data_IF_361735866834
#
_entry.id   IF_361735866834
#
_cell.length_a   1.000
_cell.length_b   1.000
_cell.length_c   1.000
_cell.angle_alpha   90.00
_cell.angle_beta   90.00
_cell.angle_gamma   90.00
#
_symmetry.space_group_name_H-M   'P 1'
#
loop_
_entity.id
_entity.type
_entity.pdbx_description
1 polymer ?
#
# COMPACT_ATOMS: atom_id res chain seq x y z
N UNK A 1 20.94 -58.02 -2.35
CA UNK A 1 20.87 -57.22 -3.20
C UNK A 1 20.88 -55.36 -3.16
N UNK A 2 22.27 -54.94 -2.84
CA UNK A 2 22.16 -54.13 -2.32
C UNK A 2 21.88 -52.63 -3.41
N UNK A 3 20.98 -52.16 -3.13
CA UNK A 3 20.20 -51.22 -4.14
C UNK A 3 21.19 -49.95 -3.64
N UNK A 4 22.28 -49.19 -4.72
CA UNK A 4 22.97 -48.33 -4.80
C UNK A 4 22.30 -47.21 -4.97
N UNK A 5 22.16 -46.66 -3.33
CA UNK A 5 21.13 -44.96 -3.73
C UNK A 5 22.66 -44.21 -4.15
N UNK A 6 22.62 -43.75 -5.17
CA UNK A 6 23.15 -42.79 -6.31
C UNK A 6 23.07 -41.09 -5.92
N UNK A 7 23.66 -40.80 -4.47
CA UNK A 7 23.51 -39.55 -4.04
C UNK A 7 24.36 -38.29 -5.25
N UNK A 8 22.98 -37.64 -5.94
CA UNK A 8 23.25 -36.95 -6.78
C UNK A 8 23.35 -35.49 -6.45
N UNK A 9 24.64 -35.12 -6.29
CA UNK A 9 25.14 -33.79 -5.85
C UNK A 9 24.62 -32.30 -5.73
N UNK A 10 24.71 -31.42 -5.79
CA UNK A 10 24.12 -30.43 -6.89
C UNK A 10 25.88 -30.08 -7.16
N UNK A 11 25.69 -29.82 -8.67
CA UNK A 11 26.25 -29.47 -9.57
C UNK A 11 26.92 -28.17 -9.89
N UNK A 12 27.97 -27.89 -10.37
CA UNK A 12 28.39 -26.16 -10.48
C UNK A 12 28.02 -25.48 -11.37
N UNK A 13 27.27 -25.97 -12.45
CA UNK A 13 26.44 -25.14 -13.24
C UNK A 13 25.28 -25.01 -12.63
N UNK A 14 24.33 -25.84 -12.13
CA UNK A 14 23.36 -25.88 -11.34
C UNK A 14 23.66 -25.01 -10.50
N UNK A 15 24.20 -24.57 -9.37
CA UNK A 15 24.72 -23.28 -8.59
C UNK A 15 24.74 -22.18 -9.45
N UNK A 16 25.08 -22.18 -10.54
CA UNK A 16 25.66 -20.54 -11.30
C UNK A 16 24.22 -20.61 -12.09
N UNK A 17 23.52 -21.39 -11.91
CA UNK A 17 21.76 -21.38 -12.90
C UNK A 17 20.79 -20.92 -11.38
N UNK A 18 21.05 -21.26 -10.43
CA UNK A 18 19.84 -20.42 -9.24
C UNK A 18 20.89 -19.23 -9.10
N UNK A 19 22.22 -18.94 -9.41
CA UNK A 19 22.33 -17.75 -8.42
C UNK A 19 21.81 -16.61 -9.75
N UNK A 20 22.04 -17.15 -11.03
CA UNK A 20 21.42 -16.18 -11.98
C UNK A 20 20.25 -15.82 -11.71
N UNK A 21 18.56 -17.12 -11.13
CA UNK A 21 17.42 -16.88 -11.40
C UNK A 21 17.26 -16.18 -9.97
N UNK A 22 18.00 -16.14 -9.00
CA UNK A 22 17.92 -15.32 -7.87
C UNK A 22 18.28 -13.81 -8.27
N UNK A 23 19.46 -13.70 -8.83
CA UNK A 23 19.51 -12.07 -9.75
C UNK A 23 18.32 -11.71 -10.09
N UNK A 24 17.77 -12.24 -11.18
CA UNK A 24 16.50 -12.27 -12.27
C UNK A 24 14.96 -11.92 -10.84
N UNK A 25 15.07 -13.00 -9.95
CA UNK A 25 14.02 -13.30 -9.52
C UNK A 25 14.16 -11.55 -8.54
N UNK A 26 15.15 -11.48 -7.41
CA UNK A 26 15.04 -10.04 -6.80
C UNK A 26 15.14 -9.01 -7.35
N UNK A 27 15.44 -8.37 -9.00
CA UNK A 27 14.88 -7.57 -9.40
C UNK A 27 13.56 -7.15 -9.58
N UNK A 28 12.68 -8.13 -10.22
CA UNK A 28 11.52 -8.45 -10.20
C UNK A 28 10.40 -7.83 -8.79
N UNK A 29 11.50 -8.51 -7.60
CA UNK A 29 10.38 -8.43 -6.20
C UNK A 29 10.23 -6.98 -6.07
N UNK A 30 11.58 -5.74 -6.08
CA UNK A 30 11.70 -4.55 -6.21
C UNK A 30 10.74 -3.61 -6.76
N UNK A 31 10.51 -4.18 -7.90
CA UNK A 31 9.60 -3.38 -9.16
C UNK A 31 8.18 -3.64 -8.39
N UNK A 32 7.44 -5.14 -7.74
CA UNK A 32 6.32 -5.73 -7.16
C UNK A 32 5.98 -5.14 -6.19
N UNK A 33 7.20 -4.81 -4.99
CA UNK A 33 6.83 -4.24 -3.91
C UNK A 33 6.76 -2.75 -4.11
N UNK A 34 7.41 -1.98 -4.66
CA UNK A 34 7.36 -0.40 -4.64
C UNK A 34 6.09 -0.45 -5.54
N UNK A 35 5.79 -0.92 -6.26
CA UNK A 35 4.45 -0.20 -7.20
C UNK A 35 3.22 -0.59 -6.18
N UNK A 36 2.96 -2.03 -5.48
CA UNK A 36 2.25 -2.41 -4.42
C UNK A 36 2.17 -1.67 -3.26
N UNK A 37 3.01 -0.64 -2.73
CA UNK A 37 3.49 0.18 -1.87
C UNK A 37 2.25 1.63 -2.35
N UNK A 38 2.56 2.02 -3.38
CA UNK A 38 2.34 3.03 -3.93
C UNK A 38 0.96 3.13 -4.52
N UNK A 39 0.58 2.57 -4.82
CA UNK A 39 -0.74 2.04 -5.17
C UNK A 39 -1.85 1.81 -3.84
N UNK A 40 -1.31 1.44 -2.76
CA UNK A 40 -2.11 1.04 -1.87
C UNK A 40 -1.95 2.58 -0.65
N UNK A 41 -1.02 3.52 -1.12
CA UNK A 41 -1.53 5.20 -0.30
C UNK A 41 -2.43 5.65 -0.96
N UNK A 42 -2.50 5.87 -2.28
CA UNK A 42 -3.58 6.61 -3.30
C UNK A 42 -5.22 6.09 -2.70
N UNK A 43 -5.46 4.64 -2.79
CA UNK A 43 -6.42 3.85 -2.18
C UNK A 43 -6.96 4.65 -0.88
N UNK A 44 -6.15 4.24 0.21
CA UNK A 44 -6.09 4.82 1.38
C UNK A 44 -6.77 5.89 1.81
N UNK A 45 -6.26 7.06 1.34
CA UNK A 45 -6.69 8.08 1.29
C UNK A 45 -7.81 8.68 0.79
N UNK A 46 -8.32 8.03 -0.26
CA UNK A 46 -9.81 7.85 -1.27
C UNK A 46 -11.04 7.44 0.12
N UNK A 47 -10.30 6.44 0.58
CA UNK A 47 -11.26 5.98 1.51
C UNK A 47 -11.38 6.77 2.55
N UNK A 48 -10.17 6.83 3.20
CA UNK A 48 -10.64 7.68 4.62
C UNK A 48 -11.18 9.22 4.01
N UNK A 49 -10.97 10.04 3.23
CA UNK A 49 -11.69 11.09 2.65
C UNK A 49 -13.45 11.09 2.48
N UNK A 50 -13.41 9.50 1.76
CA UNK A 50 -15.06 9.02 1.82
C UNK A 50 -15.67 9.19 3.29
N UNK A 51 -15.03 8.12 4.12
CA UNK A 51 -15.43 8.24 5.33
C UNK A 51 -15.59 9.12 5.74
N UNK A 52 -14.56 10.27 5.94
CA UNK A 52 -14.73 11.37 6.57
C UNK A 52 -16.20 12.49 6.20
N UNK A 53 -16.59 12.20 5.41
CA UNK A 53 -17.85 12.77 4.18
C UNK A 53 -18.83 11.91 4.77
N UNK A 54 -18.67 11.11 5.07
CA UNK A 54 -19.91 9.85 5.27
C UNK A 54 -20.21 10.49 6.29
N UNK A 55 -18.79 10.42 7.74
CA UNK A 55 -19.17 11.12 9.08
C UNK A 55 -19.53 11.89 8.91
N UNK A 56 -19.51 13.24 8.56
CA UNK A 56 -19.58 14.65 8.55
C UNK A 56 -21.09 14.43 8.33
N UNK A 57 -21.80 13.57 6.50
CA UNK A 57 -23.53 13.57 6.85
C UNK A 57 -23.81 13.26 8.35
N UNK A 58 -23.63 12.09 8.34
CA UNK A 58 -23.82 11.34 9.76
C UNK A 58 -24.03 12.29 10.83
N UNK A 59 -23.24 13.09 10.82
CA UNK A 59 -23.29 13.86 12.43
C UNK A 59 -24.30 14.99 11.76
N UNK A 60 -24.64 15.76 10.81
CA UNK A 60 -25.29 16.77 10.18
C UNK A 60 -26.14 15.76 10.44
N UNK A 61 -26.99 15.23 10.06
CA UNK A 61 -28.41 14.67 10.25
C UNK A 61 -28.41 13.81 11.39
N UNK A 62 -27.92 13.43 12.39
CA UNK A 62 -28.01 13.25 13.76
C UNK A 62 -27.87 14.74 14.60
N UNK A 63 -27.90 15.49 14.03
CA UNK A 63 -27.44 17.05 15.13
C UNK A 63 -28.44 17.99 14.50
N UNK A 64 -28.92 17.99 13.44
CA UNK A 64 -30.00 18.39 12.89
C UNK A 64 -29.16 20.21 12.12
N UNK A 65 -27.79 19.89 12.44
CA UNK A 65 -27.39 20.83 12.03
C UNK A 65 -26.52 20.97 10.81
N UNK A 66 -26.30 21.89 10.00
CA UNK A 66 -25.09 22.04 8.88
C UNK A 66 -23.69 22.08 9.78
N UNK A 67 -23.00 20.39 9.31
CA UNK A 67 -21.19 20.15 9.50
C UNK A 67 -21.08 20.60 8.33
N UNK A 68 -19.76 21.39 8.32
CA UNK A 68 -18.77 22.14 7.91
C UNK A 68 -17.71 21.17 7.58
N UNK A 69 -17.30 21.02 6.12
CA UNK A 69 -16.12 20.77 5.63
C UNK A 69 -14.84 21.39 4.97
N UNK A 70 -13.78 20.98 5.48
CA UNK A 70 -12.79 22.83 5.31
C UNK A 70 -11.88 21.89 4.25
N UNK A 71 -11.07 22.46 3.57
CA UNK A 71 -10.42 22.16 2.24
C UNK A 71 -9.55 23.13 2.02
N UNK A 72 -8.20 23.08 2.76
CA UNK A 72 -7.14 23.71 2.42
C UNK A 72 -6.04 23.31 1.39
N UNK A 73 -6.14 24.05 0.28
CA UNK A 73 -5.48 23.61 -1.02
C UNK A 73 -3.77 24.54 -0.86
N UNK A 74 -3.71 25.10 0.07
CA UNK A 74 -2.23 25.77 0.14
C UNK A 74 -1.21 24.75 1.21
N UNK A 75 -2.22 24.43 2.28
CA UNK A 75 -1.68 23.52 3.25
C UNK A 75 -2.12 21.78 3.23
N UNK A 76 -2.82 21.71 2.11
CA UNK A 76 -2.94 20.38 1.31
C UNK A 76 -3.92 19.67 2.56
N UNK A 77 -4.79 20.20 3.34
CA UNK A 77 -5.24 19.54 4.51
C UNK A 77 -7.09 19.61 4.29
N UNK A 78 -7.57 18.60 4.67
CA UNK A 78 -8.53 18.75 5.36
C UNK A 78 -9.02 18.27 6.63
N UNK A 79 -10.36 18.91 7.46
CA UNK A 79 -11.13 18.75 8.46
C UNK A 79 -12.50 19.14 8.12
N UNK A 80 -13.20 18.47 8.98
CA UNK A 80 -14.73 18.62 9.33
C UNK A 80 -14.40 19.71 10.32
N UNK A 81 -15.15 20.13 10.74
CA UNK A 81 -15.99 21.17 11.80
C UNK A 81 -15.54 20.72 13.18
N UNK A 82 -14.30 21.50 14.32
CA UNK A 82 -14.13 20.97 15.09
C UNK A 82 -13.07 19.43 15.92
N UNK A 83 -12.83 19.20 14.20
CA UNK A 83 -11.87 17.39 14.32
C UNK A 83 -10.39 18.34 13.77
N UNK A 84 -9.94 17.27 13.86
CA UNK A 84 -7.91 17.31 13.80
C UNK A 84 -8.02 17.74 12.04
N UNK A 85 -7.16 18.20 11.88
CA UNK A 85 -6.65 18.42 9.97
C UNK A 85 -6.18 16.76 9.95
N UNK A 86 -6.53 16.47 8.63
CA UNK A 86 -5.82 15.39 7.90
C UNK A 86 -5.07 15.85 6.75
N UNK A 87 -4.02 15.38 6.21
CA UNK A 87 -3.32 15.48 5.48
C UNK A 87 -3.89 14.83 4.29
N UNK A 88 -3.17 15.67 2.70
CA UNK A 88 -3.87 14.93 1.69
C UNK A 88 -2.66 14.42 0.72
N UNK A 89 -2.07 13.57 0.40
CA UNK A 89 -1.07 13.23 -0.22
C UNK A 89 -0.33 13.62 -1.00
N UNK A 90 1.16 13.75 -1.63
CA UNK A 90 1.45 14.22 -2.92
C UNK A 90 1.18 13.41 -3.80
N UNK A 91 0.89 13.48 -5.23
CA UNK A 91 0.38 13.18 -6.14
C UNK A 91 1.40 12.45 -7.20
#
# INVERSE_FOLDING_TARGET
MWLYNRSKGFTLVELLVVLILIGIFSSLVFVAVASGILRSEENRFIQSFSQTLVRARSASLGRGEAVRFFIDGESRAFCIEGLKWQNIPES
#
